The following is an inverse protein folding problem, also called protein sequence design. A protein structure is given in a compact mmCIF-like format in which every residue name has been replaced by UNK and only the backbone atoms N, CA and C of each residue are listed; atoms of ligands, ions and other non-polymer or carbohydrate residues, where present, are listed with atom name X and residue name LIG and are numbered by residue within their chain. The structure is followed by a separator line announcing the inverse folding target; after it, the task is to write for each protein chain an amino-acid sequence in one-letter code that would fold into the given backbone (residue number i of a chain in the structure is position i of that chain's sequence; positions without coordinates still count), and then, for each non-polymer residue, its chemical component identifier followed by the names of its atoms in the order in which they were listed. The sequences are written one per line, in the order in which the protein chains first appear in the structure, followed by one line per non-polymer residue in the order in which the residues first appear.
data_IF_246230589765
#
_entry.id   IF_246230589765
#
_cell.length_a   1.000
_cell.length_b   1.000
_cell.length_c   1.000
_cell.angle_alpha   90.00
_cell.angle_beta   90.00
_cell.angle_gamma   90.00
#
_symmetry.space_group_name_H-M   'P 1'
#
loop_
_entity.id
_entity.type
_entity.pdbx_description
1 polymer ?
#
# COMPACT_ATOMS: atom_id res chain seq x y z
N UNK A 1 -18.96 -9.08 -12.77
CA UNK A 1 -17.65 -9.91 -12.63
C UNK A 1 -16.70 -8.97 -11.93
N UNK A 2 -15.58 -9.29 -11.37
CA UNK A 2 -14.35 -8.33 -11.10
C UNK A 2 -13.65 -7.90 -11.97
N UNK A 3 -13.73 -6.04 -11.42
CA UNK A 3 -13.08 -5.49 -12.82
C UNK A 3 -11.54 -5.73 -12.07
N UNK A 4 -11.10 -6.04 -13.45
CA UNK A 4 -9.43 -6.28 -13.60
C UNK A 4 -8.33 -4.79 -12.82
N UNK A 5 -7.48 -5.65 -12.59
CA UNK A 5 -6.63 -4.74 -11.86
C UNK A 5 -6.26 -3.69 -12.74
N UNK A 6 -5.42 -4.14 -14.11
CA UNK A 6 -5.06 -3.63 -15.14
C UNK A 6 -5.73 -3.22 -16.33
N UNK A 7 -5.99 -2.10 -16.80
CA UNK A 7 -6.98 -2.13 -17.93
C UNK A 7 -6.63 -2.78 -19.19
N UNK A 8 -7.65 -3.23 -20.08
CA UNK A 8 -7.30 -4.18 -21.02
C UNK A 8 -6.20 -2.67 -22.20
N UNK A 9 -6.67 -1.90 -22.16
CA UNK A 9 -5.81 -0.29 -22.77
C UNK A 9 -3.77 -0.43 -22.25
N UNK A 10 -4.04 -0.36 -20.93
CA UNK A 10 -2.76 -0.29 -20.20
C UNK A 10 -1.88 -1.51 -20.78
N UNK A 11 -2.68 -2.33 -21.00
CA UNK A 11 -1.93 -3.91 -21.33
C UNK A 11 -1.28 -3.31 -23.13
N UNK A 12 -2.19 -3.35 -23.81
CA UNK A 12 -2.42 -2.88 -24.92
C UNK A 12 -0.98 -2.33 -25.44
N UNK A 13 -1.19 -1.16 -24.70
CA UNK A 13 -0.05 0.00 -24.97
C UNK A 13 0.88 -0.45 -24.55
N UNK A 14 1.56 -1.49 -23.55
CA UNK A 14 3.03 -1.96 -23.45
C UNK A 14 2.99 -3.15 -24.35
N UNK A 15 1.88 -4.04 -25.16
CA UNK A 15 2.24 -4.70 -25.96
C UNK A 15 2.92 -4.00 -27.04
N UNK A 16 2.17 -3.03 -27.48
CA UNK A 16 2.51 -2.21 -28.89
C UNK A 16 4.29 -1.56 -28.57
N UNK A 17 4.80 -1.29 -27.20
CA UNK A 17 5.71 -1.23 -26.75
C UNK A 17 7.09 -2.21 -26.97
N UNK A 18 6.35 -3.39 -26.91
CA UNK A 18 7.21 -4.59 -26.86
C UNK A 18 7.29 -5.10 -28.79
N UNK A 19 6.08 -4.70 -29.92
CA UNK A 19 5.79 -4.97 -30.78
C UNK A 19 7.16 -3.70 -31.94
N UNK A 20 8.02 -3.20 -30.96
CA UNK A 20 8.98 -2.55 -31.27
C UNK A 20 10.37 -3.00 -31.35
N UNK A 21 10.30 -4.06 -30.15
CA UNK A 21 11.40 -4.67 -29.16
C UNK A 21 11.58 -6.00 -30.44
N UNK A 22 12.66 -7.05 -29.94
CA UNK A 22 13.05 -8.24 -30.49
C UNK A 22 12.28 -9.07 -29.26
N UNK A 23 11.92 -10.46 -30.17
CA UNK A 23 11.00 -11.47 -29.49
C UNK A 23 12.24 -12.19 -28.37
N UNK A 24 13.10 -12.12 -28.66
CA UNK A 24 14.46 -12.18 -27.16
C UNK A 24 14.24 -11.42 -26.13
N UNK A 25 14.16 -10.02 -26.02
CA UNK A 25 13.51 -9.13 -25.22
C UNK A 25 12.66 -9.36 -24.32
N UNK A 26 11.23 -9.72 -25.35
CA UNK A 26 10.19 -10.02 -24.75
C UNK A 26 10.01 -11.53 -24.12
N UNK A 27 10.94 -12.27 -24.32
CA UNK A 27 10.97 -13.38 -23.42
C UNK A 27 11.63 -13.26 -22.30
N UNK A 28 12.66 -12.44 -22.48
CA UNK A 28 13.46 -12.63 -21.09
C UNK A 28 12.83 -11.36 -20.07
N UNK A 29 11.98 -10.52 -20.32
CA UNK A 29 11.62 -9.68 -19.46
C UNK A 29 10.34 -10.56 -18.78
N UNK A 30 9.70 -10.96 -19.29
CA UNK A 30 8.78 -12.04 -18.92
C UNK A 30 9.17 -13.16 -18.13
N UNK A 31 10.16 -13.64 -18.61
CA UNK A 31 10.43 -14.51 -17.90
C UNK A 31 10.99 -14.71 -16.99
N UNK A 32 11.87 -13.31 -16.72
CA UNK A 32 12.65 -12.79 -15.72
C UNK A 32 11.52 -12.16 -14.45
N UNK A 33 10.35 -11.89 -14.84
CA UNK A 33 9.00 -11.64 -13.77
C UNK A 33 8.50 -13.28 -13.23
N UNK A 34 9.43 -14.47 -13.92
CA UNK A 34 8.36 -15.26 -13.23
C UNK A 34 6.98 -15.65 -14.20
N UNK A 35 6.32 -14.96 -15.35
CA UNK A 35 5.35 -15.24 -15.87
C UNK A 35 5.53 -16.16 -17.31
N UNK A 36 4.93 -17.48 -17.03
CA UNK A 36 4.93 -18.48 -18.59
C UNK A 36 4.30 -18.23 -19.61
N UNK A 37 4.93 -18.49 -20.61
CA UNK A 37 3.92 -18.49 -21.77
C UNK A 37 2.87 -19.55 -21.96
N UNK A 38 1.67 -19.30 -22.74
CA UNK A 38 0.78 -20.19 -23.30
C UNK A 38 1.35 -20.46 -24.91
N UNK A 39 2.22 -20.97 -25.32
CA UNK A 39 2.56 -21.40 -26.81
C UNK A 39 1.91 -21.87 -27.58
N UNK A 40 0.43 -22.43 -26.94
CA UNK A 40 -0.57 -23.10 -27.53
C UNK A 40 -1.64 -22.12 -28.03
N UNK A 41 -1.34 -21.11 -27.42
CA UNK A 41 -2.71 -19.95 -27.20
C UNK A 41 -2.36 -19.13 -28.98
N UNK A 42 -3.41 -19.00 -29.60
CA UNK A 42 -3.62 -18.50 -31.22
C UNK A 42 -4.40 -17.28 -30.96
N UNK A 43 -4.48 -15.79 -30.73
CA UNK A 43 -4.87 -14.47 -30.06
C UNK A 43 -5.60 -14.41 -31.51
N UNK A 44 -5.48 -14.41 -32.55
CA UNK A 44 -6.48 -13.68 -33.25
C UNK A 44 -5.71 -12.66 -33.62
N UNK A 45 -4.02 -12.46 -33.18
CA UNK A 45 -3.77 -11.12 -33.83
C UNK A 45 -2.27 -11.16 -34.61
N UNK A 46 -2.28 -9.90 -35.81
CA UNK A 46 -1.15 -10.01 -36.62
C UNK A 46 0.48 -9.97 -35.75
N UNK A 47 1.27 -10.72 -36.01
CA UNK A 47 2.33 -10.76 -36.06
C UNK A 47 3.20 -11.64 -35.13
N UNK A 48 4.04 -12.11 -35.06
CA UNK A 48 4.80 -12.61 -34.29
C UNK A 48 5.20 -11.85 -32.81
N UNK A 49 5.47 -10.71 -32.76
CA UNK A 49 5.65 -10.51 -31.36
C UNK A 49 4.85 -10.27 -30.96
N UNK A 50 3.62 -9.40 -31.28
CA UNK A 50 1.75 -9.11 -30.46
C UNK A 50 1.68 -10.57 -30.45
N UNK A 51 2.02 -11.64 -30.86
CA UNK A 51 1.14 -13.08 -30.70
C UNK A 51 2.01 -13.46 -29.30
N UNK A 52 3.54 -13.33 -29.16
CA UNK A 52 4.10 -13.98 -28.05
C UNK A 52 3.71 -12.78 -26.77
N UNK A 53 3.36 -11.96 -27.09
CA UNK A 53 3.06 -11.30 -25.55
C UNK A 53 2.11 -11.27 -25.09
N UNK A 54 0.74 -11.79 -26.17
CA UNK A 54 -0.64 -11.92 -25.69
C UNK A 54 -0.69 -13.66 -25.46
N UNK A 55 0.44 -14.65 -25.53
CA UNK A 55 0.93 -15.98 -25.04
C UNK A 55 1.40 -15.68 -23.59
N UNK A 56 1.90 -14.94 -23.34
CA UNK A 56 2.47 -14.35 -21.85
C UNK A 56 1.57 -13.96 -20.91
N UNK A 57 0.29 -13.18 -21.67
CA UNK A 57 -0.70 -12.60 -21.07
C UNK A 57 -2.26 -13.35 -20.83
N UNK A 58 -1.84 -14.35 -21.46
CA UNK A 58 -2.96 -15.64 -21.45
C UNK A 58 -2.85 -16.20 -20.21
N UNK A 59 -1.95 -16.32 -19.80
CA UNK A 59 -1.20 -17.37 -18.42
C UNK A 59 -1.60 -16.09 -16.91
N UNK A 60 -2.02 -14.64 -17.02
CA UNK A 60 -1.88 -13.96 -16.41
C UNK A 60 -3.57 -14.13 -15.58
N UNK A 61 -3.86 -14.39 -14.32
CA UNK A 61 -5.15 -13.41 -14.00
C UNK A 61 -5.08 -12.37 -13.62
N UNK A 62 -5.67 -11.44 -14.17
CA UNK A 62 -5.92 -10.10 -14.35
C UNK A 62 -6.42 -9.11 -13.11
N UNK A 63 -7.47 -10.42 -12.56
CA UNK A 63 -8.34 -10.07 -10.66
C UNK A 63 -7.18 -10.71 -9.84
N UNK A 64 -6.28 -11.17 -10.08
CA UNK A 64 -5.09 -11.71 -9.27
C UNK A 64 -4.17 -10.70 -8.95
N UNK A 65 -3.92 -10.09 -7.15
CA UNK A 65 -2.82 -9.16 -7.06
C UNK A 65 -1.33 -10.10 -7.64
N UNK A 66 -1.46 -11.48 -7.30
CA UNK A 66 0.15 -12.09 -7.28
C UNK A 66 0.49 -12.24 -8.74
N UNK A 67 -0.58 -12.08 -9.66
CA UNK A 67 -0.18 -12.58 -11.43
C UNK A 67 0.26 -10.94 -11.42
N UNK A 68 -0.56 -9.98 -11.31
CA UNK A 68 -0.40 -8.08 -11.92
C UNK A 68 0.72 -7.96 -11.33
N UNK A 69 1.28 -8.12 -10.03
CA UNK A 69 2.74 -7.67 -9.17
C UNK A 69 3.65 -8.57 -10.55
N UNK A 70 3.56 -9.39 -10.80
CA UNK A 70 4.59 -10.16 -12.13
C UNK A 70 4.65 -9.13 -13.44
N UNK A 71 3.45 -8.69 -13.75
CA UNK A 71 3.42 -7.85 -15.12
C UNK A 71 3.54 -6.34 -14.42
N UNK A 72 3.61 -6.08 -13.25
CA UNK A 72 4.11 -4.45 -13.20
C UNK A 72 5.52 -5.00 -12.69
N UNK A 73 6.38 -5.54 -12.16
CA UNK A 73 7.52 -6.03 -12.50
C UNK A 73 7.94 -5.57 -14.23
N UNK A 74 7.81 -6.53 -14.96
CA UNK A 74 7.71 -6.27 -16.25
C UNK A 74 7.60 -4.49 -17.02
N UNK A 75 6.66 -4.15 -16.16
CA UNK A 75 6.54 -3.03 -16.42
C UNK A 75 7.11 -2.10 -16.14
N UNK A 76 7.71 -1.92 -14.29
CA UNK A 76 8.60 -1.26 -14.29
C UNK A 76 10.18 -1.28 -15.12
N UNK A 77 10.80 -2.92 -15.12
CA UNK A 77 11.69 -2.72 -16.17
C UNK A 77 11.60 -1.69 -17.35
N UNK A 78 10.24 -1.94 -18.27
CA UNK A 78 10.27 -1.48 -19.08
C UNK A 78 10.46 0.47 -18.95
N UNK A 79 9.83 0.61 -17.88
CA UNK A 79 9.69 2.40 -17.32
C UNK A 79 11.02 2.79 -17.33
N UNK A 80 11.91 1.90 -16.07
CA UNK A 80 13.06 2.28 -16.49
C UNK A 80 14.15 2.54 -17.25
N UNK A 81 14.17 1.30 -18.17
CA UNK A 81 15.00 1.84 -19.24
C UNK A 81 14.39 2.88 -20.22
N UNK A 82 13.21 3.10 -20.41
CA UNK A 82 12.70 4.23 -20.67
C UNK A 82 13.25 5.42 -20.37
N UNK A 83 12.86 5.41 -18.59
CA UNK A 83 13.71 6.84 -18.15
C UNK A 83 15.33 6.87 -18.52
N UNK A 84 15.92 5.96 -18.28
CA UNK A 84 17.32 6.01 -18.76
C UNK A 84 17.71 6.36 -20.08
N UNK A 85 16.98 6.13 -20.92
CA UNK A 85 17.10 6.67 -22.35
C UNK A 85 16.37 8.05 -22.58
N UNK A 86 15.40 8.34 -21.61
CA UNK A 86 14.97 9.89 -21.87
C UNK A 86 15.95 10.80 -21.31
N UNK A 87 16.54 10.55 -20.08
CA UNK A 87 17.50 11.23 -19.68
C UNK A 87 18.86 11.37 -20.00
N UNK A 88 19.24 10.57 -21.34
CA UNK A 88 20.03 10.19 -22.00
C UNK A 88 19.40 11.26 -23.48
N UNK A 89 18.55 11.86 -23.47
CA UNK A 89 17.90 13.11 -24.77
C UNK A 89 17.21 11.96 -25.47
N UNK A 90 16.76 10.94 -25.76
CA UNK A 90 16.08 10.38 -26.37
C UNK A 90 14.46 10.59 -26.28
N UNK A 91 14.27 11.26 -27.65
CA UNK A 91 12.99 11.75 -27.63
C UNK A 91 12.12 11.04 -27.41
N UNK A 92 11.93 9.95 -28.27
CA UNK A 92 10.90 8.60 -28.55
C UNK A 92 11.17 7.87 -27.21
N UNK A 93 11.65 7.82 -26.95
CA UNK A 93 11.93 7.09 -25.90
C UNK A 93 11.38 8.20 -24.60
N UNK A 94 11.58 9.60 -24.17
CA UNK A 94 10.72 10.01 -23.47
C UNK A 94 8.95 10.44 -23.79
N UNK A 95 9.00 10.16 -25.11
CA UNK A 95 7.49 10.02 -25.45
C UNK A 95 6.64 8.70 -25.29
N UNK A 96 7.29 7.87 -25.55
CA UNK A 96 6.63 6.41 -24.55
C UNK A 96 6.37 6.07 -23.26
N UNK A 97 7.60 6.08 -22.71
CA UNK A 97 7.48 7.06 -21.17
C UNK A 97 6.41 7.26 -20.58
N UNK A 98 6.33 8.59 -20.88
CA UNK A 98 4.89 9.27 -20.73
C UNK A 98 3.74 9.00 -21.01
N UNK A 99 3.83 8.58 -22.15
CA UNK A 99 2.50 7.18 -22.73
C UNK A 99 2.16 6.46 -21.85
N UNK A 100 3.12 5.33 -21.80
CA UNK A 100 2.86 4.40 -21.07
C UNK A 100 2.63 4.76 -19.65
N UNK A 101 3.66 5.62 -18.68
CA UNK A 101 3.09 6.08 -17.19
C UNK A 101 2.02 6.73 -17.41
N UNK A 102 1.39 7.39 -18.09
CA UNK A 102 0.35 8.11 -17.96
C UNK A 102 -1.04 6.82 -17.80
N UNK A 103 -0.94 6.08 -18.91
CA UNK A 103 -2.07 5.25 -18.68
C UNK A 103 -2.14 3.55 -17.39
N UNK A 104 -1.03 3.44 -17.13
CA UNK A 104 -0.54 2.58 -15.65
C UNK A 104 -1.40 3.46 -14.49
N UNK A 105 -1.06 5.18 -14.98
CA UNK A 105 -1.89 5.78 -13.42
C UNK A 105 -3.04 6.00 -13.58
N UNK A 106 -3.48 5.73 -14.52
CA UNK A 106 -5.22 6.06 -15.05
C UNK A 106 -5.69 4.65 -14.28
N UNK A 107 -5.18 3.61 -14.26
CA UNK A 107 -5.19 2.50 -13.49
C UNK A 107 -5.02 2.22 -12.14
N UNK A 108 -4.53 3.43 -11.79
CA UNK A 108 -4.29 3.56 -10.03
C UNK A 108 -3.07 3.57 -9.43
N UNK A 109 -1.90 3.80 -10.02
CA UNK A 109 -0.69 3.19 -9.98
C UNK A 109 0.27 4.23 -10.03
N UNK A 110 1.18 4.90 -9.26
CA UNK A 110 2.40 6.22 -9.25
C UNK A 110 3.72 5.40 -9.87
N UNK A 111 4.40 6.05 -10.40
CA UNK A 111 5.34 5.86 -11.06
C UNK A 111 6.61 6.55 -9.97
N UNK A 112 7.59 6.07 -9.14
CA UNK A 112 8.80 6.96 -8.47
C UNK A 112 9.82 6.10 -8.55
N UNK A 113 10.85 6.86 -8.98
CA UNK A 113 12.61 6.22 -8.25
C UNK A 113 12.27 4.32 -8.65
N UNK A 114 12.20 4.01 -10.39
CA UNK A 114 11.95 2.93 -10.86
C UNK A 114 10.45 2.22 -10.47
N UNK A 115 9.84 2.22 -9.58
CA UNK A 115 8.78 1.94 -8.60
C UNK A 115 7.29 2.22 -8.64
N UNK A 116 6.63 1.28 -9.45
CA UNK A 116 5.27 0.93 -9.43
C UNK A 116 4.20 0.87 -8.04
N UNK A 117 3.59 1.99 -7.67
CA UNK A 117 3.17 2.09 -6.52
C UNK A 117 1.48 2.12 -6.75
N UNK A 118 0.90 1.09 -5.90
CA UNK A 118 -0.88 1.78 -6.00
C UNK A 118 -1.21 3.05 -4.89
N UNK A 119 -1.84 4.04 -5.51
CA UNK A 119 -2.33 5.25 -5.30
C UNK A 119 -2.82 5.49 -3.94
N UNK A 120 -3.52 4.65 -3.71
CA UNK A 120 -4.76 4.70 -2.72
C UNK A 120 -3.80 4.01 -1.50
N UNK A 121 -2.59 2.94 -1.13
CA UNK A 121 -1.93 2.63 -0.32
C UNK A 121 -0.91 3.64 0.15
N UNK A 122 -0.60 4.18 -1.53
CA UNK A 122 0.55 5.36 -1.07
C UNK A 122 0.13 7.05 -0.02
N UNK A 123 -0.74 6.98 -0.72
CA UNK A 123 -1.36 8.90 -0.26
C UNK A 123 -2.06 9.04 1.23
N UNK A 124 -2.65 7.07 2.00
CA UNK A 124 -2.91 6.83 3.17
C UNK A 124 -1.14 7.10 3.90
N UNK A 125 -0.63 6.42 3.26
CA UNK A 125 1.17 6.48 4.07
C UNK A 125 2.11 7.49 3.85
N UNK A 126 1.78 8.18 3.08
CA UNK A 126 2.67 9.52 2.64
C UNK A 126 1.83 10.62 3.59
N UNK A 127 0.97 10.70 4.12
CA UNK A 127 0.41 11.52 5.37
C UNK A 127 1.10 11.00 6.68
N UNK A 128 1.23 9.76 6.74
CA UNK A 128 1.94 9.29 7.81
C UNK A 128 3.31 9.96 7.74
N UNK A 129 4.00 9.45 6.88
CA UNK A 129 5.33 9.76 6.99
C UNK A 129 5.70 11.27 6.45
N UNK A 130 4.47 12.56 6.40
CA UNK A 130 4.66 13.68 6.57
C UNK A 130 4.71 14.12 8.10
N UNK A 131 3.08 13.49 8.47
CA UNK A 131 3.17 13.87 10.33
C UNK A 131 4.27 13.25 11.24
N UNK A 132 4.98 12.17 10.70
CA UNK A 132 6.13 11.48 11.39
C UNK A 132 7.22 12.29 11.08
N UNK A 133 7.16 12.89 9.98
CA UNK A 133 8.31 13.88 10.09
C UNK A 133 9.02 14.86 11.05
N UNK A 134 7.83 15.63 11.51
CA UNK A 134 7.81 16.14 12.48
C UNK A 134 8.56 15.42 13.65
N UNK A 135 8.51 14.37 13.89
CA UNK A 135 8.87 13.55 15.27
C UNK A 135 10.71 12.89 15.36
N UNK A 136 10.46 13.20 13.89
CA UNK A 136 12.28 12.47 13.55
C UNK A 136 12.55 11.12 14.47
N UNK A 137 11.42 10.03 14.00
CA UNK A 137 11.49 8.35 14.06
C UNK A 137 11.93 7.48 12.94
N UNK A 138 13.39 7.47 12.72
CA UNK A 138 13.93 6.65 11.59
C UNK A 138 12.79 4.95 11.54
N UNK A 139 12.52 4.91 13.20
CA UNK A 139 11.19 3.20 12.95
C UNK A 139 10.48 3.72 12.01
N UNK A 140 9.50 4.78 12.23
CA UNK A 140 8.29 5.05 11.37
C UNK A 140 8.85 4.97 9.82
N UNK A 141 9.85 5.34 9.57
CA UNK A 141 9.57 4.97 8.15
C UNK A 141 10.47 3.76 8.05
N UNK A 142 10.95 3.48 8.60
CA UNK A 142 11.32 1.61 8.43
C UNK A 142 9.47 1.03 8.41
N UNK A 143 8.72 1.04 9.25
CA UNK A 143 7.60 -0.02 9.37
C UNK A 143 6.92 0.50 8.40
N UNK A 144 6.67 2.27 7.84
CA UNK A 144 5.62 2.34 6.41
C UNK A 144 6.45 1.71 5.32
N UNK A 145 7.86 1.64 5.37
CA UNK A 145 8.30 0.62 3.88
C UNK A 145 8.11 -0.51 4.30
N UNK A 146 8.12 -1.12 5.05
CA UNK A 146 7.82 -2.55 5.20
C UNK A 146 6.07 -2.85 4.88
N UNK A 147 5.13 -1.92 5.44
CA UNK A 147 4.15 -2.04 5.07
C UNK A 147 4.18 -1.91 3.60
N UNK A 148 4.47 -1.23 3.05
CA UNK A 148 4.51 -0.80 1.14
C UNK A 148 4.34 -1.94 0.27
N UNK A 149 5.88 -2.79 0.96
CA UNK A 149 6.12 -3.95 0.55
C UNK A 149 5.15 -4.96 0.63
N UNK A 150 4.33 -5.02 2.09
CA UNK A 150 4.08 -6.27 2.76
C UNK A 150 2.01 -6.44 2.32
N UNK A 151 1.87 -5.31 2.05
CA UNK A 151 0.40 -5.06 2.14
C UNK A 151 -0.28 -6.78 1.47
N UNK A 152 0.59 -6.27 0.24
CA UNK A 152 -0.11 -7.43 -1.15
C UNK A 152 0.47 -8.81 -0.64
N UNK A 153 1.71 -8.89 -0.16
CA UNK A 153 1.90 -10.42 -0.38
C UNK A 153 2.24 -11.47 0.54
N UNK A 154 1.98 -10.52 2.13
CA UNK A 154 2.43 -10.64 3.39
C UNK A 154 1.23 -9.88 3.87
N UNK A 155 -0.07 -10.04 3.82
CA UNK A 155 -1.25 -9.24 4.15
C UNK A 155 -0.98 -9.57 6.11
N UNK A 156 -0.80 -10.66 6.67
CA UNK A 156 0.02 -10.85 7.86
C UNK A 156 0.61 -9.92 8.54
N UNK A 157 1.87 -9.55 7.73
CA UNK A 157 2.88 -8.90 7.88
C UNK A 157 2.77 -7.75 8.18
N UNK A 158 1.73 -7.39 7.08
CA UNK A 158 1.50 -5.67 6.82
C UNK A 158 0.51 -5.39 8.49
N UNK A 159 -0.41 -6.10 8.56
CA UNK A 159 -1.22 -5.74 9.40
C UNK A 159 -0.27 -5.59 10.87
N UNK A 160 0.22 -6.76 11.48
CA UNK A 160 1.09 -6.35 12.58
C UNK A 160 1.94 -5.52 12.82
N UNK A 161 2.68 -4.87 11.35
CA UNK A 161 3.59 -3.27 11.53
C UNK A 161 2.38 -2.17 11.33
N UNK A 162 1.12 -2.48 10.44
CA UNK A 162 0.54 -1.27 10.95
C UNK A 162 -0.13 -1.03 12.44
N UNK A 163 0.03 -2.17 13.46
CA UNK A 163 -0.54 -1.97 14.67
C UNK A 163 1.26 -1.33 15.53
N UNK A 164 2.09 -1.87 15.03
CA UNK A 164 3.74 -1.61 16.04
C UNK A 164 3.16 -0.19 15.34
N UNK A 165 3.25 0.19 14.04
CA UNK A 165 2.96 1.93 13.70
C UNK A 165 2.40 2.48 14.85
N UNK A 166 1.09 2.13 15.00
CA UNK A 166 0.34 3.31 15.84
C UNK A 166 0.98 3.07 17.61
N UNK A 167 1.65 1.56 17.78
CA UNK A 167 2.34 1.53 19.09
C UNK A 167 3.45 2.82 19.00
N UNK A 168 4.32 2.34 18.17
CA UNK A 168 5.49 3.29 17.96
C UNK A 168 4.96 5.05 18.05
N UNK A 169 4.04 5.60 17.40
CA UNK A 169 3.71 6.84 17.34
C UNK A 169 3.18 7.49 19.02
N UNK A 170 2.06 5.97 19.30
CA UNK A 170 1.50 6.45 20.79
C UNK A 170 2.80 6.36 21.95
N UNK A 171 3.55 5.80 21.72
CA UNK A 171 4.65 5.63 22.89
C UNK A 171 5.66 7.23 22.39
N UNK A 172 5.75 7.44 21.44
CA UNK A 172 6.65 8.64 20.88
C UNK A 172 6.01 10.07 21.58
N UNK A 173 4.55 10.16 21.61
CA UNK A 173 3.64 10.84 21.95
C UNK A 173 3.74 10.75 23.40
N UNK A 174 3.25 9.76 24.48
CA UNK A 174 3.78 9.55 26.05
C UNK A 174 4.77 10.03 26.14
N UNK A 175 6.27 9.19 25.55
CA UNK A 175 7.58 9.85 26.07
C UNK A 175 7.48 11.66 26.03
N UNK A 176 7.15 12.30 25.23
CA UNK A 176 7.44 13.87 24.69
C UNK A 176 6.43 14.46 25.89
N UNK A 177 5.72 13.83 25.95
CA UNK A 177 4.32 14.35 27.55
C UNK A 177 4.75 14.10 28.46
N UNK A 178 5.89 12.88 28.70
CA UNK A 178 6.46 12.46 30.12
C UNK A 178 5.39 11.58 30.65
N UNK A 179 4.49 11.13 30.41
CA UNK A 179 3.47 9.96 30.68
C UNK A 179 3.95 8.86 30.44
N UNK A 180 4.32 8.15 31.85
CA UNK A 180 4.75 7.01 31.92
C UNK A 180 3.42 5.68 31.46
N UNK A 181 4.31 4.44 30.92
CA UNK A 181 3.43 3.62 30.54
C UNK A 181 3.76 2.19 30.66
N UNK A 182 3.30 1.07 31.34
CA UNK A 182 3.91 -0.13 31.14
C UNK A 182 4.44 -0.24 30.16
N UNK A 183 5.74 -1.53 30.05
CA UNK A 183 6.57 -1.96 28.74
C UNK A 183 5.44 -2.38 27.66
N UNK A 184 4.90 -3.23 28.93
CA UNK A 184 4.24 -3.85 27.77
C UNK A 184 2.56 -3.89 27.29
N UNK A 185 2.64 -2.71 27.67
CA UNK A 185 1.08 -1.96 27.73
C UNK A 185 0.75 -2.43 25.58
N UNK A 186 -0.65 -2.76 25.82
CA UNK A 186 -0.82 -2.92 24.40
C UNK A 186 -1.49 -1.55 23.82
N UNK A 187 -1.87 -1.77 22.22
CA UNK A 187 -2.10 -0.51 21.30
C UNK A 187 -3.34 -0.21 22.23
N UNK A 188 -4.22 -0.97 22.86
CA UNK A 188 -5.53 -0.24 23.67
C UNK A 188 -5.45 0.32 24.67
N UNK A 189 -4.17 0.37 25.98
CA UNK A 189 -3.60 0.75 26.74
C UNK A 189 -3.05 2.09 26.22
N UNK A 190 -2.20 2.20 25.21
CA UNK A 190 -1.75 3.52 24.70
C UNK A 190 -2.33 3.88 23.56
N UNK A 191 -3.11 3.94 22.89
CA UNK A 191 -4.25 4.71 22.67
C UNK A 191 -4.99 5.06 23.75
N UNK A 192 -5.50 4.89 24.52
CA UNK A 192 -6.05 5.11 25.76
C UNK A 192 -5.56 6.49 25.95
N UNK A 193 -4.24 6.56 26.69
CA UNK A 193 -3.65 7.54 27.53
C UNK A 193 -3.35 8.65 26.67
N UNK A 194 -2.60 8.45 25.14
CA UNK A 194 -2.40 9.19 24.44
C UNK A 194 -4.03 9.90 24.41
N UNK A 195 -5.21 9.74 24.19
CA UNK A 195 -6.34 10.41 23.81
C UNK A 195 -6.38 11.40 24.97
N UNK A 196 -6.37 10.98 26.09
CA UNK A 196 -6.63 11.39 27.32
C UNK A 196 -5.41 12.71 27.51
N UNK A 197 -4.09 12.40 27.08
CA UNK A 197 -3.26 13.56 26.97
C UNK A 197 -3.49 14.41 26.21
N UNK A 198 -4.22 13.97 24.92
CA UNK A 198 -4.50 14.92 23.77
C UNK A 198 -6.29 15.41 24.03
N UNK A 199 -6.73 15.44 25.11
CA UNK A 199 -7.74 15.64 25.49
C UNK A 199 -9.12 15.61 24.44
N UNK A 200 -8.66 13.75 24.04
CA UNK A 200 -9.45 13.05 22.70
C UNK A 200 -10.47 12.03 23.60
N UNK A 201 -10.93 12.97 24.51
CA UNK A 201 -11.77 11.90 25.17
C UNK A 201 -13.73 12.38 25.30
N UNK A 202 -14.50 12.02 25.32
CA UNK A 202 -15.90 12.70 24.90
C UNK A 202 -16.25 13.35 26.31
N UNK A 203 -15.65 12.61 27.12
CA UNK A 203 -16.31 13.90 27.89
C UNK A 203 -15.34 15.14 28.19
N UNK A 204 -14.10 15.57 27.21
CA UNK A 204 -13.46 16.87 27.25
C UNK A 204 -14.52 18.10 26.05
N UNK A 205 -15.24 17.04 25.32
CA UNK A 205 -16.39 17.68 24.31
C UNK A 205 -17.21 18.62 24.94
N UNK A 206 -17.54 20.19 25.13
CA UNK A 206 -18.87 20.93 25.80
C UNK A 206 -19.62 19.99 24.89
N UNK A 207 -20.75 20.24 25.95
CA UNK A 207 -21.50 19.99 25.69
C UNK A 207 -23.05 20.82 24.72
N UNK A 208 -23.00 22.00 25.29
CA UNK A 208 -23.31 23.15 24.11
C UNK A 208 -23.08 23.33 22.85
N UNK A 209 -21.97 22.36 23.00
CA UNK A 209 -21.03 22.36 21.13
C UNK A 209 -22.25 22.14 19.82
N UNK A 210 -22.38 22.45 19.20
CA UNK A 210 -22.97 22.08 17.63
C UNK A 210 -22.42 20.78 17.40
N UNK A 211 -23.16 19.43 17.44
CA UNK A 211 -23.05 18.48 16.98
C UNK A 211 -21.62 17.32 17.96
N UNK A 212 -21.77 18.06 19.28
CA UNK A 212 -21.39 17.47 20.14
C UNK A 212 -21.18 15.88 20.80
N UNK A 213 -22.30 15.45 19.99
CA UNK A 213 -22.68 13.89 20.58
C UNK A 213 -21.78 13.36 19.32
N UNK A 214 -21.93 13.85 17.76
CA UNK A 214 -21.51 13.46 16.84
C UNK A 214 -19.86 13.43 17.29
N UNK A 215 -19.50 14.33 17.82
CA UNK A 215 -18.00 14.52 18.13
C UNK A 215 -17.60 13.31 19.07
N UNK A 216 -18.18 13.39 20.22
CA UNK A 216 -18.33 11.99 21.32
C UNK A 216 -18.21 11.10 20.46
N UNK A 217 -19.04 10.60 19.34
CA UNK A 217 -18.61 9.08 18.92
C UNK A 217 -17.94 8.99 18.08
N UNK A 218 -17.33 9.47 17.53
CA UNK A 218 -16.11 9.88 16.59
C UNK A 218 -14.86 9.32 17.68
N UNK A 219 -14.90 10.19 18.32
CA UNK A 219 -13.80 9.81 19.32
C UNK A 219 -13.70 8.41 20.13
N UNK A 220 -14.98 8.09 20.31
CA UNK A 220 -14.94 6.37 20.32
C UNK A 220 -14.99 5.60 19.25
N UNK A 221 -15.26 6.08 18.41
CA UNK A 221 -14.82 5.01 17.18
C UNK A 221 -13.35 5.02 17.02
N UNK A 222 -12.70 5.67 17.11
CA UNK A 222 -11.11 6.00 16.86
C UNK A 222 -10.87 5.28 18.28
N UNK A 223 -11.39 4.99 19.06
CA UNK A 223 -10.59 3.81 19.70
C UNK A 223 -10.88 2.39 19.88
N UNK A 224 -12.11 1.93 19.13
CA UNK A 224 -12.69 0.72 18.46
C UNK A 224 -11.42 0.39 17.57
N UNK A 225 -11.19 1.40 16.64
CA UNK A 225 -9.89 1.11 15.51
C UNK A 225 -8.73 0.72 15.98
N UNK A 226 -8.18 1.39 17.11
CA UNK A 226 -7.19 0.32 17.68
C UNK A 226 -7.54 -0.64 18.14
N UNK A 227 -8.65 -0.85 18.73
CA UNK A 227 -8.99 -2.36 19.55
C UNK A 227 -8.92 -3.27 18.39
N UNK A 228 -9.78 -2.80 17.21
CA UNK A 228 -9.86 -3.91 15.75
C UNK A 228 -8.24 -4.08 15.19
N UNK A 229 -7.61 -3.15 15.57
CA UNK A 229 -6.46 -3.42 14.76
C UNK A 229 -4.98 -4.59 15.43
N UNK A 230 -5.76 -4.77 17.06
CA UNK A 230 -5.47 -5.67 18.16
C UNK A 230 -5.52 -6.94 17.63
N UNK A 231 -6.94 -7.01 17.89
CA UNK A 231 -7.55 -8.41 17.58
C UNK A 231 -7.40 -8.92 16.45
N UNK A 232 -7.55 -8.27 15.02
CA UNK A 232 -7.10 -8.39 13.81
C UNK A 232 -5.73 -8.94 13.44
N UNK A 233 -4.75 -8.52 14.25
CA UNK A 233 -3.65 -8.63 14.49
C UNK A 233 -3.23 -10.30 14.72
N UNK A 234 -4.04 -9.87 16.07
CA UNK A 234 -3.69 -11.91 17.02
C UNK A 234 -4.79 -12.52 15.92
N UNK A 235 -5.55 -12.48 15.07
CA UNK A 235 -6.12 -13.57 14.29
C UNK A 235 -5.11 -13.83 13.22
N UNK A 236 -4.02 -13.23 12.73
CA UNK A 236 -2.86 -13.27 12.15
C UNK A 236 -1.39 -13.73 12.98
N UNK A 237 -1.18 -13.64 14.30
CA UNK A 237 0.20 -13.72 14.94
C UNK A 237 -0.26 -15.22 15.35
N UNK A 238 0.80 -16.24 14.78
CA UNK A 238 0.98 -17.15 14.57
C UNK A 238 1.06 -17.55 16.13
N UNK A 239 -0.26 -19.17 17.17
CA UNK A 239 0.30 -19.44 17.89
C UNK A 239 -0.98 -20.51 18.64
N UNK A 240 -1.87 -20.93 18.15
CA UNK A 240 -2.44 -22.28 18.96
C UNK A 240 -2.90 -23.21 17.59
N UNK A 241 -2.63 -24.25 17.04
CA UNK A 241 -2.97 -24.76 15.99
C UNK A 241 -4.63 -25.84 16.17
N UNK A 242 -4.89 -24.86 14.96
CA UNK A 242 -6.31 -25.26 14.88
C UNK A 242 -5.95 -26.07 13.12
N UNK A 243 -5.93 -27.16 12.34
CA UNK A 243 -5.56 -26.98 10.99
C UNK A 243 -6.61 -26.84 10.47
N UNK A 244 -6.76 -25.90 9.39
CA UNK A 244 -7.80 -25.85 8.61
C UNK A 244 -8.40 -24.25 8.43
N UNK A 245 -8.23 -23.34 9.16
CA UNK A 245 -8.98 -21.74 9.19
C UNK A 245 -8.10 -20.71 9.09
N UNK A 246 -7.20 -20.17 9.14
CA UNK A 246 -6.34 -19.14 7.93
C UNK A 246 -7.03 -18.86 7.03
N UNK A 247 -7.86 -19.32 6.41
CA UNK A 247 -8.40 -19.21 5.03
C UNK A 247 -9.53 -17.60 5.84
N UNK A 248 -9.07 -16.70 5.29
CA UNK A 248 -10.05 -15.65 5.18
C UNK A 248 -9.45 -14.06 4.50
N UNK A 249 -8.36 -13.82 5.29
CA UNK A 249 -7.87 -12.19 5.21
C UNK A 249 -6.79 -12.61 4.12
N UNK A 250 -6.97 -11.77 3.04
CA UNK A 250 -5.82 -11.38 1.59
C UNK A 250 -5.72 -9.75 1.80
N UNK A 251 -5.77 -9.21 1.13
CA UNK A 251 -4.65 -7.86 0.86
C UNK A 251 -5.66 -6.74 1.03
N UNK A 252 -6.98 -7.08 0.66
CA UNK A 252 -8.05 -6.04 1.07
C UNK A 252 -8.42 -5.77 2.16
N UNK A 253 -7.81 -6.43 3.27
CA UNK A 253 -8.18 -6.04 4.75
C UNK A 253 -6.91 -5.96 5.05
N UNK A 254 -6.07 -6.09 4.85
CA UNK A 254 -4.32 -5.66 5.00
C UNK A 254 -4.53 -4.03 4.66
N UNK A 255 -4.98 -3.54 3.05
CA UNK A 255 -5.02 -2.65 2.93
C UNK A 255 -6.53 -1.43 4.06
N UNK A 256 -6.96 -2.14 4.56
CA UNK A 256 -8.30 -1.91 5.22
C UNK A 256 -7.78 -1.43 6.89
N UNK A 257 -6.86 -2.14 7.00
CA UNK A 257 -5.98 -2.27 8.42
C UNK A 257 -4.65 -1.06 8.59
N UNK A 258 -4.06 -1.04 7.53
CA UNK A 258 -2.80 0.03 7.19
C UNK A 258 -3.70 1.29 7.20
N UNK A 259 -5.08 1.51 5.98
CA UNK A 259 -5.71 2.50 5.99
C UNK A 259 -5.86 3.25 7.11
N UNK A 260 -6.68 2.54 8.40
CA UNK A 260 -7.63 3.00 9.74
C UNK A 260 -5.95 3.08 10.28
N UNK A 261 -5.24 2.51 10.46
CA UNK A 261 -3.75 2.77 11.54
C UNK A 261 -3.02 4.00 11.05
N UNK A 262 -3.50 4.38 9.78
CA UNK A 262 -2.61 5.65 8.89
C UNK A 262 -3.45 7.06 9.54
N UNK A 263 -4.91 6.81 9.13
CA UNK A 263 -5.96 7.86 9.80
C UNK A 263 -5.67 8.33 10.97
N UNK A 264 -5.81 6.93 11.80
CA UNK A 264 -5.10 7.06 13.42
C UNK A 264 -4.06 7.83 13.75
N UNK A 265 -2.84 7.40 13.42
CA UNK A 265 -1.65 7.37 13.64
C UNK A 265 -1.36 9.16 13.16
N UNK A 266 -1.68 9.49 11.96
CA UNK A 266 -1.65 10.81 11.27
C UNK A 266 -2.61 12.02 12.19
N UNK A 267 -3.79 11.34 12.44
CA UNK A 267 -4.62 12.43 13.72
C UNK A 267 -4.44 12.82 14.34
N UNK A 268 -3.48 12.11 15.33
CA UNK A 268 -2.75 11.65 16.79
C UNK A 268 -1.60 12.63 16.76
N UNK A 269 -0.83 12.66 15.55
CA UNK A 269 0.19 13.56 15.34
C UNK A 269 -0.03 14.95 15.23
N UNK A 270 -0.34 15.41 14.71
CA UNK A 270 -1.10 16.33 13.89
C UNK A 270 -2.10 17.21 15.14
N UNK A 271 -2.78 16.43 15.77
CA UNK A 271 -3.20 16.81 17.27
C UNK A 271 -2.24 17.30 18.24
N UNK A 272 -1.25 16.24 18.02
CA UNK A 272 -0.13 16.75 19.35
C UNK A 272 0.88 17.88 19.10
N UNK A 273 1.00 18.40 17.69
CA UNK A 273 1.56 18.87 16.98
C UNK A 273 0.91 20.36 17.34
N UNK A 274 -0.38 20.84 17.27
CA UNK A 274 -1.34 21.52 17.20
C UNK A 274 -1.33 22.00 18.84
N UNK A 275 -1.29 20.88 19.56
CA UNK A 275 -1.45 21.04 20.94
C UNK A 275 -0.27 21.29 21.81
N UNK A 276 1.04 21.23 21.07
CA UNK A 276 2.55 21.28 21.42
C UNK A 276 3.68 22.45 21.43
N UNK A 277 2.18 23.13 20.67
CA UNK A 277 2.71 25.17 20.73
C UNK A 277 1.75 25.50 21.55
#
# INVERSE_FOLDING_TARGET
MPADIVSRKTRTELREYFVGTSLSIISDEFDAADISSDLQHEPGVGGQRRTLVEQYYKTINWNSWSDVRKFITVYENVLTHLEDRADAKDEDAAKTFASLQRWIERDGFSYAAGRLSRVGSKASLENIAVAAGALDVPELQRQIARIQTAIDNDPALAIGTAKELVETVCKTILEQRVIPVPDDADIGVLVKEVRKALGLVPESVPSAAKGAETVRRLLSNLGNVAQGLGELRNLYGTGHGKAGAARGLGPRHARLAVGAASTLATFLLETHAERGL
#
